data_IF_304114365926
#
_entry.id   IF_304114365926
#
_cell.length_a   1.000
_cell.length_b   1.000
_cell.length_c   1.000
_cell.angle_alpha   90.00
_cell.angle_beta   90.00
_cell.angle_gamma   90.00
#
_symmetry.space_group_name_H-M   'P 1'
#
loop_
_entity.id
_entity.type
_entity.pdbx_description
1 polymer ?
#
# COMPACT_ATOMS: atom_id res chain seq x y z
N UNK A 1 33.05 -36.63 57.00
CA UNK A 1 34.17 -35.34 56.44
C UNK A 1 34.35 -35.14 55.60
N UNK A 2 33.51 -35.38 54.40
CA UNK A 2 33.51 -33.98 53.14
C UNK A 2 32.76 -33.12 53.40
N UNK A 3 31.54 -32.98 54.18
CA UNK A 3 30.70 -31.58 54.28
C UNK A 3 31.15 -30.82 55.35
N UNK A 4 32.06 -31.12 56.67
CA UNK A 4 32.78 -30.24 57.62
C UNK A 4 34.38 -29.82 56.67
N UNK A 5 34.49 -29.90 55.79
CA UNK A 5 35.75 -29.50 54.44
C UNK A 5 34.68 -28.37 53.79
N UNK A 6 33.81 -28.30 52.81
CA UNK A 6 32.57 -27.64 52.41
C UNK A 6 32.37 -26.41 53.34
N UNK A 7 32.09 -26.77 54.17
CA UNK A 7 31.53 -25.52 55.36
C UNK A 7 32.94 -24.42 55.57
N UNK A 8 34.00 -25.59 55.94
CA UNK A 8 35.30 -24.16 56.45
C UNK A 8 35.54 -23.64 55.46
N UNK A 9 35.35 -23.94 53.78
CA UNK A 9 35.84 -23.48 52.96
C UNK A 9 34.96 -22.25 52.64
N UNK A 10 33.92 -22.20 52.33
CA UNK A 10 32.22 -21.79 52.30
C UNK A 10 32.62 -20.30 53.55
N UNK A 11 32.73 -20.48 54.72
CA UNK A 11 33.19 -19.21 55.82
C UNK A 11 34.39 -18.82 55.09
N UNK A 12 35.60 -19.38 55.09
CA UNK A 12 36.75 -18.24 54.57
C UNK A 12 36.32 -17.63 53.17
N UNK A 13 35.74 -18.18 52.23
CA UNK A 13 35.67 -16.93 50.94
C UNK A 13 34.85 -16.28 51.67
N UNK A 14 33.55 -16.06 52.44
CA UNK A 14 32.64 -14.97 53.14
C UNK A 14 33.56 -13.96 53.77
N UNK A 15 34.56 -14.34 54.43
CA UNK A 15 36.00 -13.72 54.73
C UNK A 15 36.81 -12.64 53.72
N UNK A 16 36.65 -13.41 53.18
CA UNK A 16 37.89 -12.92 52.07
C UNK A 16 36.97 -11.77 51.54
N UNK A 17 35.75 -12.22 50.92
CA UNK A 17 34.84 -10.84 50.27
C UNK A 17 34.58 -9.86 50.95
N UNK A 18 34.70 -10.44 51.97
CA UNK A 18 34.03 -8.79 52.61
C UNK A 18 35.41 -7.73 52.92
N UNK A 19 36.75 -8.68 53.37
CA UNK A 19 37.60 -7.93 53.14
C UNK A 19 38.24 -7.34 52.44
N UNK A 20 37.66 -7.93 51.03
CA UNK A 20 37.70 -7.40 49.57
C UNK A 20 36.84 -6.29 49.50
N UNK A 21 35.81 -6.33 50.06
CA UNK A 21 34.79 -5.27 49.77
C UNK A 21 35.23 -4.04 50.56
N UNK A 22 35.34 -4.11 52.01
CA UNK A 22 36.08 -3.15 52.57
C UNK A 22 37.53 -2.70 52.41
N UNK A 23 38.43 -3.21 51.52
CA UNK A 23 39.43 -2.78 50.80
C UNK A 23 39.03 -1.52 49.66
N UNK A 24 38.13 -1.95 48.83
CA UNK A 24 37.78 -1.44 47.92
C UNK A 24 36.93 -0.05 48.38
N UNK A 25 36.47 0.28 49.79
CA UNK A 25 35.60 1.41 50.07
C UNK A 25 36.66 2.13 50.73
N UNK A 26 38.14 1.60 51.07
CA UNK A 26 38.93 2.11 52.11
C UNK A 26 39.54 3.05 51.01
N UNK A 27 39.93 2.99 49.81
CA UNK A 27 40.77 3.33 49.02
C UNK A 27 40.68 4.00 48.09
N UNK A 28 39.04 4.72 47.95
CA UNK A 28 38.79 5.71 47.26
C UNK A 28 39.35 7.06 47.88
N UNK A 29 40.05 8.03 46.94
CA UNK A 29 40.05 9.25 47.39
C UNK A 29 38.70 9.80 47.58
N UNK A 30 37.95 10.72 48.79
CA UNK A 30 36.90 11.31 48.52
C UNK A 30 36.76 12.14 47.25
N UNK A 31 36.10 12.21 46.10
CA UNK A 31 35.62 12.55 44.89
C UNK A 31 35.08 14.21 45.63
N UNK A 32 35.57 14.86 45.61
CA UNK A 32 35.28 16.57 45.49
C UNK A 32 34.48 16.70 44.37
N UNK A 33 33.22 15.72 44.36
CA UNK A 33 32.22 17.02 43.49
C UNK A 33 32.19 17.55 43.45
N UNK A 34 32.58 18.85 43.14
CA UNK A 34 32.21 20.26 42.81
C UNK A 34 31.16 20.38 41.72
N UNK A 35 30.46 19.50 42.07
CA UNK A 35 28.68 19.89 41.76
C UNK A 35 28.33 21.21 41.64
N UNK A 36 28.38 22.01 41.32
CA UNK A 36 27.86 23.46 40.31
C UNK A 36 26.75 23.41 41.01
N UNK A 37 25.97 24.65 41.89
CA UNK A 37 24.83 24.53 41.85
C UNK A 37 23.93 24.88 40.74
N UNK A 38 24.22 25.00 39.56
CA UNK A 38 23.47 24.52 38.34
C UNK A 38 23.25 23.09 37.64
N UNK A 39 24.57 22.13 38.43
CA UNK A 39 24.53 20.83 38.04
C UNK A 39 23.45 20.34 39.03
N UNK A 40 22.91 20.71 40.15
CA UNK A 40 21.36 19.98 40.85
C UNK A 40 19.80 21.01 40.26
N UNK A 41 19.83 21.88 39.35
CA UNK A 41 18.64 22.04 38.95
C UNK A 41 18.13 20.87 37.81
N UNK A 42 17.27 20.32 38.62
CA UNK A 42 16.78 18.96 38.01
C UNK A 42 15.80 19.71 37.89
N UNK A 43 15.45 20.34 36.42
CA UNK A 43 14.44 21.21 35.74
C UNK A 43 13.43 20.29 36.09
N UNK A 44 12.39 20.22 36.55
CA UNK A 44 11.25 19.62 37.48
C UNK A 44 10.20 19.53 36.53
N UNK A 45 10.44 18.14 35.40
CA UNK A 45 9.42 18.45 33.91
C UNK A 45 8.08 17.72 34.72
N UNK A 46 6.82 18.77 34.52
CA UNK A 46 5.81 17.93 34.51
C UNK A 46 5.29 17.59 33.89
N UNK A 47 4.75 15.82 34.05
CA UNK A 47 4.07 15.90 32.69
C UNK A 47 3.25 16.67 31.90
N UNK A 48 3.35 15.87 29.80
CA UNK A 48 2.13 16.32 29.55
C UNK A 48 2.01 15.97 28.29
N UNK A 49 0.70 16.43 27.80
CA UNK A 49 0.26 15.67 26.59
C UNK A 49 -0.11 16.40 25.40
N UNK A 50 0.17 16.42 24.50
CA UNK A 50 -0.18 17.54 23.20
C UNK A 50 -0.65 16.58 22.08
N UNK A 51 -1.29 17.20 21.41
CA UNK A 51 -2.23 16.92 20.01
C UNK A 51 -1.15 17.43 18.89
N UNK A 52 -0.58 16.52 18.23
CA UNK A 52 0.34 16.82 17.18
C UNK A 52 -0.42 17.76 16.01
N UNK A 53 -0.20 18.59 15.16
CA UNK A 53 -0.66 19.06 14.02
C UNK A 53 -0.88 18.20 13.21
N UNK A 54 -0.73 17.40 12.97
CA UNK A 54 -1.13 16.19 11.78
C UNK A 54 -2.17 15.63 12.11
N UNK A 55 -3.24 15.68 13.31
CA UNK A 55 -4.19 15.33 14.34
C UNK A 55 -4.53 13.85 14.31
N UNK A 56 -3.83 13.18 13.84
CA UNK A 56 -3.39 11.95 14.35
C UNK A 56 -3.00 11.20 15.35
N UNK A 57 -1.92 11.61 15.69
CA UNK A 57 -0.62 11.53 16.74
C UNK A 57 -1.01 12.28 18.31
N UNK A 58 -0.39 11.53 19.00
CA UNK A 58 -0.14 12.29 20.38
C UNK A 58 1.00 11.98 21.25
N UNK A 59 1.68 13.25 21.76
CA UNK A 59 2.96 13.43 22.17
C UNK A 59 3.19 13.18 23.51
N UNK A 60 3.56 12.43 24.28
CA UNK A 60 3.24 12.13 25.72
C UNK A 60 4.91 12.89 26.64
N UNK A 61 5.05 14.17 26.87
CA UNK A 61 6.50 13.97 27.98
C UNK A 61 6.38 14.03 29.06
N UNK A 62 7.53 13.13 29.50
CA UNK A 62 7.53 12.49 31.46
C UNK A 62 8.87 13.00 31.64
N UNK A 63 9.17 12.54 32.71
CA UNK A 63 10.31 12.75 33.55
C UNK A 63 11.00 11.09 33.59
N UNK A 64 12.12 10.91 33.25
CA UNK A 64 12.90 10.02 32.83
C UNK A 64 12.17 8.50 33.64
N UNK A 65 11.57 8.96 35.05
CA UNK A 65 10.82 7.60 35.64
C UNK A 65 9.49 6.92 35.23
N UNK A 66 9.42 8.09 34.41
CA UNK A 66 7.86 7.86 33.57
C UNK A 66 7.04 8.05 34.48
N UNK A 67 6.61 9.16 35.31
CA UNK A 67 5.87 9.61 36.43
C UNK A 67 3.97 10.07 35.90
N UNK A 68 3.77 9.33 35.69
CA UNK A 68 2.18 9.71 35.06
C UNK A 68 1.73 9.07 34.10
N UNK A 69 2.44 8.14 33.46
CA UNK A 69 2.86 7.44 32.26
C UNK A 69 1.42 7.02 31.89
N UNK A 70 0.56 5.99 32.60
CA UNK A 70 -0.26 4.79 32.91
C UNK A 70 -1.15 6.05 32.77
N UNK A 71 -1.45 7.17 33.37
CA UNK A 71 -2.83 7.85 32.71
C UNK A 71 -2.95 8.91 31.61
N UNK A 72 -1.83 8.86 31.10
CA UNK A 72 -1.43 9.80 30.02
C UNK A 72 -1.75 8.87 28.52
N UNK A 73 -0.89 7.73 28.79
CA UNK A 73 -1.33 6.81 28.21
C UNK A 73 -2.77 6.21 27.58
N UNK A 74 -2.99 5.92 28.69
CA UNK A 74 -4.77 6.08 28.83
C UNK A 74 -5.68 6.81 27.73
N UNK A 75 -5.08 8.33 28.06
CA UNK A 75 -5.44 9.93 27.40
C UNK A 75 -5.11 9.62 25.39
N UNK A 76 -3.59 9.24 25.76
CA UNK A 76 -3.09 9.21 23.98
C UNK A 76 -4.31 8.17 23.38
N UNK A 77 -3.54 7.06 24.00
CA UNK A 77 -4.93 6.02 23.15
C UNK A 77 -6.24 6.02 22.98
N UNK A 78 -7.08 6.62 23.64
CA UNK A 78 -8.53 7.34 23.79
C UNK A 78 -8.72 7.36 21.54
N UNK A 79 -9.71 6.82 21.11
CA UNK A 79 -9.54 6.92 19.65
C UNK A 79 -10.18 8.17 19.34
N UNK A 80 -9.52 8.30 18.02
CA UNK A 80 -10.01 9.62 17.38
C UNK A 80 -10.90 9.37 16.60
N UNK A 81 -11.85 10.88 15.96
CA UNK A 81 -13.09 10.26 15.20
C UNK A 81 -12.56 10.18 13.63
N UNK A 82 -13.31 9.54 12.79
CA UNK A 82 -12.98 9.35 11.35
C UNK A 82 -13.26 11.13 10.54
N UNK A 83 -14.30 11.94 11.64
CA UNK A 83 -13.60 13.26 10.72
C UNK A 83 -12.67 14.11 11.19
N UNK A 84 -12.14 13.70 11.99
CA UNK A 84 -10.58 14.35 12.87
C UNK A 84 -9.68 14.06 11.63
N UNK A 85 -9.75 12.66 11.51
CA UNK A 85 -8.78 11.55 10.82
C UNK A 85 -8.97 12.33 9.41
N UNK A 86 -10.13 12.52 8.47
CA UNK A 86 -10.30 12.92 7.25
C UNK A 86 -10.13 14.39 6.91
N UNK A 87 -10.40 15.46 8.11
CA UNK A 87 -9.87 16.11 7.53
C UNK A 87 -8.14 16.94 8.15
N UNK A 88 -7.29 15.79 8.82
CA UNK A 88 -5.69 15.41 9.17
C UNK A 88 -5.27 15.29 7.44
N UNK A 89 -5.91 13.86 6.63
CA UNK A 89 -4.84 13.55 5.30
C UNK A 89 -5.77 13.73 4.15
N UNK A 90 -7.28 14.01 4.51
CA UNK A 90 -7.83 15.38 3.39
C UNK A 90 -8.44 16.64 3.67
N UNK A 91 -8.00 17.40 3.72
CA UNK A 91 -8.17 18.48 3.82
C UNK A 91 -8.80 19.77 3.55
N UNK A 92 -8.82 19.29 2.05
CA UNK A 92 -9.45 19.69 0.39
C UNK A 92 -11.12 19.12 0.41
N UNK A 93 -11.33 18.47 1.16
CA UNK A 93 -13.13 17.50 1.01
C UNK A 93 -13.91 19.19 2.03
N UNK A 94 -14.65 19.24 1.00
CA UNK A 94 -15.91 20.13 2.05
C UNK A 94 -16.55 19.74 3.10
N UNK A 95 -16.71 20.49 4.37
CA UNK A 95 -17.26 19.89 5.10
C UNK A 95 -18.59 19.10 5.32
N UNK A 96 -19.34 19.22 4.30
CA UNK A 96 -20.28 18.33 3.83
C UNK A 96 -20.17 16.87 3.60
N UNK A 97 -18.90 16.79 2.51
CA UNK A 97 -18.63 15.85 2.18
C UNK A 97 -17.99 14.96 3.12
N UNK A 98 -17.38 15.53 4.16
CA UNK A 98 -16.59 14.80 4.87
C UNK A 98 -17.23 14.55 6.12
N UNK A 99 -18.33 15.12 6.74
CA UNK A 99 -19.17 15.08 7.49
C UNK A 99 -19.84 13.57 6.83
N UNK A 100 -20.66 13.31 5.74
CA UNK A 100 -21.43 12.22 4.96
C UNK A 100 -20.52 11.11 4.97
N UNK A 101 -18.90 11.37 4.69
CA UNK A 101 -17.73 10.23 4.37
C UNK A 101 -17.54 9.16 5.92
N UNK A 102 -17.37 10.25 6.86
CA UNK A 102 -17.57 9.87 8.06
C UNK A 102 -18.14 9.12 9.12
N UNK A 103 -19.70 9.35 8.63
CA UNK A 103 -20.60 8.78 9.09
C UNK A 103 -20.68 7.18 8.02
N UNK A 104 -20.16 6.87 6.86
CA UNK A 104 -19.86 5.69 6.03
C UNK A 104 -18.95 5.03 6.74
N UNK A 105 -17.74 5.86 6.61
CA UNK A 105 -16.68 5.22 7.74
C UNK A 105 -16.96 4.39 8.70
N UNK A 106 -17.85 5.06 9.49
CA UNK A 106 -18.37 4.59 10.77
C UNK A 106 -19.17 3.26 10.76
N UNK A 107 -19.90 3.40 9.63
CA UNK A 107 -20.93 2.08 9.35
C UNK A 107 -19.69 0.57 8.77
N UNK A 108 -19.52 1.23 8.06
CA UNK A 108 -18.58 0.55 7.13
C UNK A 108 -17.20 -0.39 7.74
N UNK A 109 -16.69 0.34 8.41
CA UNK A 109 -15.47 0.43 8.95
C UNK A 109 -15.39 -0.17 10.62
N UNK A 110 -14.25 -0.97 11.25
CA UNK A 110 -13.88 -0.84 12.49
C UNK A 110 -13.51 0.62 13.41
N UNK A 111 -13.84 0.68 14.75
CA UNK A 111 -13.43 1.56 14.86
C UNK A 111 -12.25 1.74 15.37
N UNK A 112 -11.71 0.19 16.02
CA UNK A 112 -10.45 -0.26 16.35
C UNK A 112 -9.05 0.61 15.59
N UNK A 113 -9.39 0.94 14.20
CA UNK A 113 -8.34 1.44 13.31
C UNK A 113 -8.44 2.77 13.98
N UNK A 114 -8.95 3.62 14.75
CA UNK A 114 -8.99 5.15 15.24
C UNK A 114 -8.03 4.79 16.38
N UNK A 115 -7.51 3.26 16.87
CA UNK A 115 -6.95 3.84 18.37
C UNK A 115 -5.55 4.01 18.34
N UNK A 116 -4.66 5.37 18.62
CA UNK A 116 -3.28 5.29 18.26
C UNK A 116 -2.96 3.85 19.16
N UNK A 117 -1.53 3.72 18.43
CA UNK A 117 -0.70 2.86 19.44
C UNK A 117 0.41 3.45 19.41
N UNK A 118 1.64 3.23 20.67
CA UNK A 118 2.96 3.35 20.67
C UNK A 118 3.35 3.25 19.39
N UNK A 119 3.99 4.11 18.99
CA UNK A 119 5.05 4.56 17.38
C UNK A 119 6.53 4.40 17.96
N UNK A 120 6.88 5.38 18.87
CA UNK A 120 7.95 6.31 19.16
C UNK A 120 8.57 6.17 20.54
N UNK A 121 9.33 6.21 21.05
CA UNK A 121 10.25 6.27 22.32
C UNK A 121 11.27 6.83 22.07
N UNK A 122 11.44 8.16 22.63
CA UNK A 122 13.06 8.70 22.83
C UNK A 122 13.07 9.21 24.11
N UNK A 123 14.26 8.76 24.75
CA UNK A 123 14.88 8.96 26.21
C UNK A 123 15.93 10.36 26.08
N UNK A 124 15.94 11.17 26.72
CA UNK A 124 16.47 12.64 27.19
C UNK A 124 17.26 12.05 28.27
N UNK A 125 18.48 13.03 28.35
CA UNK A 125 18.82 13.33 30.09
C UNK A 125 18.01 13.31 31.24
N UNK A 126 16.82 14.11 30.85
CA UNK A 126 15.91 14.64 31.64
C UNK A 126 14.57 14.42 31.43
N UNK A 127 14.22 13.74 30.34
CA UNK A 127 12.78 13.75 30.27
C UNK A 127 12.71 12.56 28.78
N UNK A 128 11.40 11.56 29.05
CA UNK A 128 10.94 10.98 27.83
C UNK A 128 9.72 11.55 27.15
N UNK A 129 10.06 11.68 25.74
CA UNK A 129 9.16 11.67 24.71
C UNK A 129 9.05 10.44 24.13
N UNK A 130 6.86 10.63 24.58
CA UNK A 130 6.54 8.96 23.78
C UNK A 130 5.54 9.32 23.10
N UNK A 131 5.46 8.38 21.67
CA UNK A 131 4.55 9.19 20.62
C UNK A 131 3.37 7.88 20.34
N UNK A 132 2.28 8.57 20.34
CA UNK A 132 1.15 7.44 20.05
C UNK A 132 0.65 8.10 18.51
N UNK A 133 0.23 7.06 17.60
CA UNK A 133 -0.15 7.47 16.30
C UNK A 133 -1.06 6.51 16.13
N UNK A 134 -2.17 6.94 15.02
CA UNK A 134 -3.09 5.88 14.24
C UNK A 134 -2.26 5.53 13.20
N UNK A 135 -2.62 3.93 13.05
CA UNK A 135 -1.48 3.43 11.85
C UNK A 135 -1.89 3.61 10.80
N UNK A 136 -1.30 4.89 9.88
CA UNK A 136 -2.08 5.75 8.56
C UNK A 136 -1.49 4.25 7.49
N UNK A 137 -1.33 3.32 7.72
CA UNK A 137 -0.38 2.33 6.74
C UNK A 137 -1.77 1.27 6.66
N UNK A 138 -2.40 1.03 7.70
CA UNK A 138 -3.68 0.03 7.94
C UNK A 138 -4.77 1.10 6.89
N UNK A 139 -5.20 2.13 7.40
CA UNK A 139 -5.78 2.82 7.50
C UNK A 139 -6.24 3.37 6.06
N UNK A 140 -5.17 4.42 5.56
CA UNK A 140 -5.53 5.13 4.30
C UNK A 140 -5.96 4.33 3.26
N UNK A 141 -5.17 2.98 2.96
CA UNK A 141 -5.87 2.19 1.53
C UNK A 141 -7.17 2.05 2.15
N UNK A 142 -7.38 1.79 3.17
CA UNK A 142 -9.34 1.35 3.38
C UNK A 142 -10.06 3.19 3.86
N UNK A 143 -10.03 3.93 3.64
CA UNK A 143 -10.64 5.27 3.49
C UNK A 143 -10.36 5.53 1.79
N UNK A 144 -8.89 5.57 0.84
CA UNK A 144 -8.84 5.55 -0.72
C UNK A 144 -10.11 4.81 -0.64
N UNK A 145 -9.95 2.95 -0.48
CA UNK A 145 -10.97 2.57 -1.08
C UNK A 145 -12.59 2.98 -0.64
N UNK A 146 -12.78 3.45 0.45
CA UNK A 146 -13.98 4.12 0.63
C UNK A 146 -14.86 5.50 -0.32
N UNK A 147 -13.48 6.36 0.08
CA UNK A 147 -13.67 7.49 -0.93
C UNK A 147 -13.35 7.22 -2.43
N UNK A 148 -13.45 6.21 -2.89
CA UNK A 148 -13.49 6.09 -4.41
C UNK A 148 -14.99 5.34 -4.67
N UNK A 149 -15.28 5.13 -3.77
CA UNK A 149 -16.88 3.74 -4.23
C UNK A 149 -17.76 5.58 -3.77
N UNK A 150 -17.64 6.55 -2.76
CA UNK A 150 -18.07 7.74 -2.56
C UNK A 150 -18.44 8.81 -3.64
N UNK A 151 -17.01 9.32 -4.00
CA UNK A 151 -16.86 10.21 -5.14
C UNK A 151 -17.55 9.81 -6.56
N UNK A 152 -17.63 8.77 -7.17
CA UNK A 152 -17.21 8.30 -8.09
C UNK A 152 -18.79 7.13 -8.16
N UNK A 153 -19.47 7.34 -7.18
CA UNK A 153 -20.84 6.70 -7.22
C UNK A 153 -20.82 5.32 -7.49
N UNK A 154 -20.11 4.75 -7.77
CA UNK A 154 -19.19 3.73 -8.31
C UNK A 154 -18.76 2.51 -7.26
N UNK A 155 -19.35 0.99 -6.94
CA UNK A 155 -18.61 0.23 -6.01
C UNK A 155 -17.69 0.01 -7.39
N UNK A 156 -16.64 -0.14 -6.51
CA UNK A 156 -15.02 -0.67 -6.50
C UNK A 156 -15.01 -2.20 -6.33
N UNK A 157 -16.45 -3.00 -6.07
CA UNK A 157 -16.69 -4.02 -5.76
C UNK A 157 -17.06 -4.57 -7.34
N UNK A 158 -16.89 -5.92 -7.72
CA UNK A 158 -15.51 -6.23 -7.83
C UNK A 158 -14.67 -6.12 -8.75
N UNK A 159 -13.55 -5.93 -8.96
CA UNK A 159 -13.04 -5.74 -10.81
C UNK A 159 -13.75 -6.33 -11.37
N UNK A 160 -14.99 -7.31 -11.50
CA UNK A 160 -15.31 -8.21 -12.14
C UNK A 160 -16.75 -8.39 -12.32
N UNK A 161 -17.41 -8.35 -11.23
CA UNK A 161 -18.87 -8.41 -11.11
C UNK A 161 -19.49 -7.09 -11.83
N UNK A 162 -20.52 -7.22 -13.12
CA UNK A 162 -20.96 -6.61 -13.96
C UNK A 162 -22.43 -6.84 -14.26
N UNK A 163 -23.31 -6.06 -13.26
CA UNK A 163 -24.72 -5.67 -13.23
C UNK A 163 -25.40 -4.69 -14.27
N UNK A 164 -24.54 -3.95 -15.48
CA UNK A 164 -25.08 -3.27 -15.97
C UNK A 164 -25.07 -2.58 -17.33
N UNK A 165 -26.32 -2.11 -17.96
CA UNK A 165 -26.29 -1.69 -19.45
C UNK A 165 -24.69 -0.97 -19.39
N UNK A 166 -23.74 -2.07 -20.63
CA UNK A 166 -22.62 -1.57 -21.25
C UNK A 166 -22.61 -0.26 -22.09
N UNK A 167 -21.75 0.76 -21.75
CA UNK A 167 -21.55 1.64 -22.74
C UNK A 167 -21.39 1.07 -23.80
N UNK A 168 -21.37 1.81 -25.15
CA UNK A 168 -21.28 1.74 -26.03
C UNK A 168 -19.70 2.87 -26.53
N UNK A 169 -19.15 1.32 -26.17
CA UNK A 169 -17.29 1.81 -26.60
C UNK A 169 -17.14 2.38 -27.91
N UNK A 170 -17.71 1.95 -28.89
CA UNK A 170 -17.27 2.61 -30.04
C UNK A 170 -17.53 3.82 -30.16
N UNK A 171 -17.96 5.17 -29.33
CA UNK A 171 -19.02 5.82 -29.17
C UNK A 171 -17.90 6.87 -27.95
N UNK A 172 -16.58 6.11 -27.09
CA UNK A 172 -16.38 6.59 -26.21
C UNK A 172 -14.60 7.29 -26.97
N UNK A 173 -14.29 8.31 -26.62
CA UNK A 173 -13.61 9.21 -26.91
C UNK A 173 -12.55 9.68 -25.86
N UNK A 174 -11.24 9.63 -25.23
CA UNK A 174 -10.99 10.46 -24.32
C UNK A 174 -10.67 11.41 -24.54
N UNK A 175 -11.23 12.57 -23.55
CA UNK A 175 -11.15 14.22 -24.06
C UNK A 175 -9.44 14.43 -24.37
N UNK A 176 -8.00 13.68 -24.25
CA UNK A 176 -7.07 13.67 -24.80
C UNK A 176 -6.55 12.47 -25.13
N UNK A 177 -6.06 12.19 -26.33
CA UNK A 177 -5.79 10.89 -26.85
C UNK A 177 -4.70 10.25 -26.11
N UNK A 178 -4.72 9.26 -26.00
CA UNK A 178 -3.64 8.08 -24.95
C UNK A 178 -2.17 8.21 -25.82
N UNK A 179 -0.94 8.26 -25.24
CA UNK A 179 0.05 7.97 -25.78
C UNK A 179 0.08 6.36 -25.32
N UNK A 180 0.50 5.37 -26.67
CA UNK A 180 0.90 4.09 -26.43
C UNK A 180 2.02 4.23 -25.54
N UNK A 181 1.85 2.73 -24.47
CA UNK A 181 2.66 2.68 -22.86
C UNK A 181 4.20 2.05 -23.51
N UNK A 182 4.09 1.57 -24.66
CA UNK A 182 5.86 1.59 -25.35
C UNK A 182 6.03 2.29 -26.62
N UNK A 183 6.94 2.54 -26.31
CA UNK A 183 7.50 3.41 -27.76
C UNK A 183 8.03 2.32 -28.90
N UNK A 184 7.37 2.99 -30.20
CA UNK A 184 7.70 2.14 -31.60
C UNK A 184 6.84 1.04 -31.41
N UNK A 185 5.62 0.69 -30.40
CA UNK A 185 5.06 -0.65 -30.55
C UNK A 185 3.67 0.12 -31.25
N UNK A 186 2.68 -0.78 -31.36
CA UNK A 186 1.32 -0.54 -32.30
C UNK A 186 0.19 -1.12 -31.48
N UNK A 187 -0.90 -0.97 -31.95
CA UNK A 187 -2.25 -1.95 -31.84
C UNK A 187 -2.01 -3.46 -31.89
N UNK A 188 -1.48 -4.21 -31.66
CA UNK A 188 -1.72 -5.50 -32.39
C UNK A 188 -2.90 -6.18 -33.53
N UNK A 189 -2.62 -6.05 -34.83
CA UNK A 189 -3.85 -6.54 -35.33
C UNK A 189 -4.30 -8.53 -34.94
N UNK A 190 -3.66 -8.91 -34.18
CA UNK A 190 -4.22 -10.14 -33.55
C UNK A 190 -5.39 -10.32 -32.77
N UNK A 191 -6.49 -10.82 -33.44
CA UNK A 191 -7.62 -10.54 -32.16
C UNK A 191 -7.16 -11.07 -30.48
N UNK A 192 -6.29 -12.35 -30.73
CA UNK A 192 -6.21 -13.31 -29.86
C UNK A 192 -5.14 -12.59 -28.65
N UNK A 193 -4.75 -11.22 -29.46
CA UNK A 193 -4.01 -10.25 -28.20
C UNK A 193 -5.02 -9.02 -27.74
N UNK A 194 -5.99 -9.21 -27.93
CA UNK A 194 -7.24 -7.41 -28.03
C UNK A 194 -7.79 -8.13 -27.03
N UNK A 195 -8.81 -7.08 -26.20
CA UNK A 195 -10.47 -7.59 -25.24
C UNK A 195 -10.99 -8.87 -26.01
N UNK A 196 -11.38 -9.17 -25.57
CA UNK A 196 -12.31 -10.58 -25.49
C UNK A 196 -11.87 -11.76 -26.30
N UNK A 197 -10.41 -11.69 -26.09
CA UNK A 197 -10.13 -12.92 -26.51
C UNK A 197 -10.33 -13.78 -25.64
N UNK A 198 -10.78 -15.51 -25.93
CA UNK A 198 -10.84 -16.03 -24.86
C UNK A 198 -9.99 -17.00 -24.20
N UNK A 199 -9.95 -17.27 -22.85
CA UNK A 199 -8.73 -17.71 -21.83
C UNK A 199 -9.39 -19.14 -21.46
N UNK A 200 -9.75 -19.96 -21.87
CA UNK A 200 -10.38 -21.39 -21.92
C UNK A 200 -9.59 -21.65 -20.45
N UNK A 201 -8.34 -21.77 -20.31
CA UNK A 201 -7.18 -22.49 -19.29
C UNK A 201 -7.84 -21.71 -17.99
N UNK A 202 -8.43 -20.74 -18.39
CA UNK A 202 -8.83 -20.31 -16.80
C UNK A 202 -10.38 -19.61 -16.93
N UNK A 203 -11.02 -20.21 -17.94
CA UNK A 203 -12.37 -19.98 -17.33
C UNK A 203 -12.72 -18.63 -17.73
N UNK A 204 -11.88 -17.86 -18.44
CA UNK A 204 -11.95 -16.32 -18.50
C UNK A 204 -12.05 -15.71 -19.63
N UNK A 205 -11.65 -14.29 -19.66
CA UNK A 205 -11.51 -13.78 -21.40
C UNK A 205 -10.38 -13.10 -20.94
N UNK A 206 -9.74 -12.13 -22.05
CA UNK A 206 -8.70 -11.42 -22.19
C UNK A 206 -9.37 -9.91 -21.95
N UNK A 207 -9.09 -8.94 -20.73
CA UNK A 207 -9.55 -8.02 -21.01
C UNK A 207 -8.60 -6.46 -21.47
N UNK A 208 -7.26 -6.99 -22.00
CA UNK A 208 -6.38 -6.17 -22.06
C UNK A 208 -6.09 -6.14 -23.98
N UNK A 209 -5.09 -5.37 -24.24
CA UNK A 209 -3.91 -5.10 -24.94
C UNK A 209 -2.29 -5.86 -24.58
N UNK A 210 -2.31 -7.16 -25.47
CA UNK A 210 -0.86 -7.58 -25.48
C UNK A 210 -0.03 -7.11 -26.15
N UNK A 211 0.58 -6.08 -25.53
CA UNK A 211 1.99 -5.10 -26.63
C UNK A 211 2.64 -6.15 -26.21
N UNK A 212 3.74 -7.27 -27.18
CA UNK A 212 4.75 -7.83 -27.28
C UNK A 212 6.12 -6.91 -27.29
N UNK A 213 6.74 -7.38 -26.54
CA UNK A 213 8.35 -6.42 -26.55
C UNK A 213 8.91 -7.40 -26.12
N UNK A 214 10.17 -6.73 -26.26
CA UNK A 214 11.72 -7.35 -25.34
C UNK A 214 11.59 -7.02 -24.37
N UNK A 215 11.95 -8.29 -23.57
CA UNK A 215 12.42 -8.04 -21.83
C UNK A 215 13.10 -7.11 -21.58
N UNK A 216 12.59 -5.74 -20.78
CA UNK A 216 12.98 -5.01 -20.35
C UNK A 216 12.67 -3.65 -21.00
N UNK A 217 12.31 -4.00 -22.35
CA UNK A 217 11.44 -2.66 -23.29
C UNK A 217 10.32 -1.73 -22.23
N UNK A 218 10.97 -0.35 -22.23
CA UNK A 218 10.52 0.70 -21.14
C UNK A 218 8.75 0.94 -21.78
N UNK A 219 8.52 1.21 -20.29
CA UNK A 219 6.63 1.02 -20.23
C UNK A 219 6.51 2.41 -19.43
N UNK A 220 5.43 3.40 -20.26
CA UNK A 220 5.27 4.96 -19.96
C UNK A 220 3.90 4.78 -19.69
N UNK A 221 3.47 6.35 -18.78
CA UNK A 221 2.17 6.30 -18.76
C UNK A 221 1.39 6.65 -19.79
N UNK A 222 0.09 6.50 -19.97
CA UNK A 222 -0.16 6.76 -21.01
C UNK A 222 -1.20 8.05 -20.80
N UNK A 223 -1.41 8.72 -19.79
CA UNK A 223 -1.67 9.71 -19.77
C UNK A 223 -1.59 10.03 -18.40
N UNK A 224 -1.51 11.71 -17.70
CA UNK A 224 -1.20 11.98 -16.71
C UNK A 224 -2.54 11.18 -15.04
N UNK A 225 -1.90 10.86 -13.96
CA UNK A 225 -2.73 9.99 -13.15
C UNK A 225 -1.89 9.80 -12.39
N UNK A 226 -2.70 8.89 -10.57
CA UNK A 226 -2.05 8.77 -9.64
C UNK A 226 -1.86 7.13 -9.49
N UNK A 227 -1.25 6.64 -8.77
CA UNK A 227 -0.70 5.76 -8.80
C UNK A 227 -1.93 4.75 -7.62
N UNK A 228 -2.65 4.04 -8.39
CA UNK A 228 -3.74 3.55 -7.15
C UNK A 228 -2.70 2.03 -6.36
N UNK A 229 -2.01 1.63 -7.13
CA UNK A 229 -1.03 -0.17 -6.54
C UNK A 229 -0.02 0.33 -7.41
N UNK A 230 0.93 -0.73 -7.10
CA UNK A 230 1.85 -1.13 -7.29
C UNK A 230 2.64 -2.26 -6.29
N UNK A 231 2.77 -3.24 -7.62
CA UNK A 231 3.44 -4.75 -7.11
C UNK A 231 4.91 -5.08 -6.99
N UNK A 232 5.81 -3.58 -6.37
CA UNK A 232 7.05 -4.37 -6.17
C UNK A 232 7.15 -5.16 -5.35
N UNK A 233 6.86 -5.55 -4.94
CA UNK A 233 7.46 -6.49 -4.03
C UNK A 233 6.88 -8.02 -4.86
N UNK A 234 6.10 -8.16 -5.89
CA UNK A 234 5.82 -9.66 -6.67
C UNK A 234 6.80 -10.58 -6.36
N UNK A 235 6.64 -11.85 -5.89
CA UNK A 235 7.65 -13.00 -6.15
C UNK A 235 6.60 -13.90 -7.03
N UNK A 236 7.27 -14.73 -8.02
CA UNK A 236 6.66 -15.73 -8.80
C UNK A 236 6.24 -17.02 -7.59
N UNK A 237 5.04 -17.59 -7.94
CA UNK A 237 4.16 -18.67 -7.35
C UNK A 237 5.20 -19.81 -8.42
N UNK A 238 5.39 -21.33 -7.72
CA UNK A 238 5.79 -22.14 -8.26
C UNK A 238 4.91 -22.06 -9.52
N UNK A 239 5.29 -23.50 -11.09
CA UNK A 239 4.73 -23.68 -11.71
C UNK A 239 3.33 -24.35 -11.41
N UNK A 240 3.71 -25.56 -10.71
CA UNK A 240 2.85 -26.73 -10.31
C UNK A 240 1.60 -25.88 -9.62
N UNK A 241 1.88 -25.31 -8.51
CA UNK A 241 0.77 -23.98 -7.84
C UNK A 241 0.11 -23.15 -8.64
N UNK A 242 0.37 -22.85 -9.96
CA UNK A 242 -0.11 -21.99 -10.84
C UNK A 242 -1.22 -23.66 -11.72
N UNK A 243 -0.89 -24.10 -11.85
CA UNK A 243 -2.07 -24.99 -12.78
C UNK A 243 -2.53 -25.83 -12.12
N UNK A 244 -2.47 -26.11 -10.47
CA UNK A 244 -3.51 -26.03 -9.73
C UNK A 244 -4.67 -24.97 -9.37
N UNK A 245 -3.96 -23.96 -9.72
CA UNK A 245 -5.29 -23.05 -9.53
C UNK A 245 -5.93 -22.31 -10.83
N UNK A 246 -5.38 -22.68 -11.21
CA UNK A 246 -5.92 -22.79 -12.85
C UNK A 246 -7.30 -23.40 -13.26
N UNK A 247 -6.53 -25.11 -13.20
CA UNK A 247 -7.93 -26.22 -13.48
C UNK A 247 -9.04 -25.66 -12.14
N UNK A 248 -8.92 -25.26 -10.92
CA UNK A 248 -9.83 -24.94 -9.85
C UNK A 248 -10.69 -23.46 -10.83
N UNK A 249 -10.07 -23.18 -11.44
CA UNK A 249 -10.35 -21.63 -11.95
C UNK A 249 -11.86 -22.41 -13.03
N UNK A 250 -11.05 -22.86 -13.66
CA UNK A 250 -11.77 -23.84 -14.94
C UNK A 250 -13.03 -24.77 -14.07
N UNK A 251 -12.88 -25.44 -13.05
CA UNK A 251 -14.17 -26.27 -12.33
C UNK A 251 -14.83 -25.14 -11.57
N UNK A 252 -14.44 -23.90 -11.29
CA UNK A 252 -15.18 -22.83 -11.10
C UNK A 252 -16.23 -22.00 -12.12
N UNK A 253 -15.80 -22.06 -13.17
CA UNK A 253 -16.68 -21.71 -14.30
C UNK A 253 -16.05 -20.16 -14.08
N UNK A 254 -15.11 -20.13 -13.77
CA UNK A 254 -14.79 -18.23 -13.83
C UNK A 254 -12.89 -18.47 -12.79
N UNK A 255 -12.62 -17.33 -13.72
CA UNK A 255 -11.01 -16.87 -12.41
C UNK A 255 -11.89 -16.04 -11.63
N UNK A 256 -10.83 -16.53 -10.24
CA UNK A 256 -11.46 -15.43 -8.89
C UNK A 256 -10.72 -14.28 -9.02
N UNK A 257 -11.14 -13.13 -8.79
CA UNK A 257 -10.29 -12.29 -9.07
C UNK A 257 -9.21 -11.33 -8.15
N UNK A 258 -9.20 -12.43 -7.10
CA UNK A 258 -8.08 -12.44 -6.27
C UNK A 258 -6.53 -12.91 -7.19
N UNK A 259 -7.10 -14.17 -7.26
CA UNK A 259 -6.12 -14.64 -8.69
C UNK A 259 -5.61 -14.42 -9.75
N UNK A 260 -6.68 -13.39 -10.02
CA UNK A 260 -6.38 -12.54 -11.90
C UNK A 260 -5.15 -11.63 -11.35
N UNK A 261 -5.73 -10.63 -10.39
CA UNK A 261 -4.95 -9.61 -9.59
C UNK A 261 -3.89 -9.61 -9.07
N UNK A 262 -3.84 -10.95 -7.82
CA UNK A 262 -2.56 -10.73 -7.35
C UNK A 262 -1.68 -11.53 -8.24
N UNK A 263 -1.92 -13.21 -8.74
CA UNK A 263 -1.32 -14.40 -9.47
C UNK A 263 -1.06 -13.93 -10.71
N UNK A 264 -2.10 -14.02 -11.38
CA UNK A 264 -1.80 -13.67 -13.36
C UNK A 264 -1.49 -12.22 -13.64
N UNK A 265 -1.52 -11.17 -13.12
CA UNK A 265 -1.06 -9.81 -13.80
C UNK A 265 -0.03 -9.84 -13.05
N UNK A 266 0.84 -10.53 -12.55
CA UNK A 266 2.13 -10.83 -11.93
C UNK A 266 2.83 -8.90 -11.99
N UNK A 267 3.91 -8.59 -11.43
CA UNK A 267 4.48 -7.29 -11.16
C UNK A 267 3.54 -6.19 -11.95
N UNK A 268 2.57 -5.84 -11.45
CA UNK A 268 1.83 -4.97 -12.15
C UNK A 268 1.73 -3.57 -11.44
N UNK A 269 0.70 -1.92 -12.23
CA UNK A 269 0.84 -1.09 -11.57
C UNK A 269 -0.27 -0.83 -12.03
N UNK A 270 -1.72 -0.37 -11.12
CA UNK A 270 -2.56 0.54 -11.42
C UNK A 270 -2.30 2.12 -11.56
N UNK A 271 -2.76 2.63 -12.89
CA UNK A 271 -2.45 4.17 -12.37
C UNK A 271 -4.25 5.01 -12.77
N UNK A 272 -4.74 5.29 -11.85
CA UNK A 272 -6.01 6.77 -11.63
C UNK A 272 -5.77 7.32 -12.39
N UNK A 273 -6.65 7.58 -13.43
CA UNK A 273 -7.07 9.54 -14.45
C UNK A 273 -7.93 9.98 -14.09
N UNK A 274 -8.88 9.56 -12.89
CA UNK A 274 -9.63 10.50 -12.50
C UNK A 274 -11.02 10.96 -13.53
N UNK A 275 -11.97 11.65 -13.47
CA UNK A 275 -12.96 11.25 -14.65
C UNK A 275 -12.71 12.40 -15.78
N UNK A 276 -11.63 13.23 -15.77
CA UNK A 276 -11.09 14.06 -16.68
C UNK A 276 -10.87 13.36 -18.13
N UNK A 277 -10.58 12.26 -18.37
CA UNK A 277 -9.92 11.13 -19.31
C UNK A 277 -10.92 11.01 -20.35
N UNK A 278 -12.40 10.00 -19.31
CA UNK A 278 -13.54 10.09 -20.07
C UNK A 278 -14.75 10.57 -19.56
N UNK A 279 -15.50 11.26 -19.97
CA UNK A 279 -16.50 11.75 -19.89
C UNK A 279 -17.85 10.76 -19.11
N UNK A 280 -18.23 11.09 -17.99
CA UNK A 280 -19.04 10.17 -17.26
C UNK A 280 -18.12 8.64 -16.51
N UNK A 281 -16.80 8.46 -16.73
CA UNK A 281 -15.94 7.58 -16.33
C UNK A 281 -14.89 8.14 -15.38
N UNK A 282 -15.06 7.45 -14.25
CA UNK A 282 -13.67 6.83 -13.92
C UNK A 282 -12.57 6.54 -14.56
N UNK A 283 -11.53 6.77 -15.44
CA UNK A 283 -10.57 5.86 -16.18
C UNK A 283 -9.70 5.23 -15.12
N UNK A 284 -9.40 4.25 -14.98
CA UNK A 284 -7.79 3.70 -14.69
C UNK A 284 -7.54 2.90 -15.70
N UNK A 285 -5.44 2.85 -15.68
CA UNK A 285 -5.17 1.84 -16.39
C UNK A 285 -3.94 1.33 -15.45
N UNK A 286 -4.61 -0.81 -16.11
CA UNK A 286 -3.06 -1.47 -15.74
C UNK A 286 -2.35 -1.87 -16.85
N UNK A 287 -1.44 -1.76 -15.96
CA UNK A 287 -0.16 -2.25 -16.32
C UNK A 287 0.91 -3.50 -16.10
N UNK A 288 0.38 -4.71 -16.92
CA UNK A 288 0.99 -5.98 -15.95
C UNK A 288 2.29 -6.67 -17.02
N UNK A 289 2.49 -7.83 -15.96
CA UNK A 289 3.39 -8.30 -16.46
C UNK A 289 5.04 -7.91 -16.55
N UNK A 290 5.37 -6.93 -15.75
CA UNK A 290 6.21 -5.92 -15.55
C UNK A 290 7.84 -6.91 -14.87
N UNK A 291 8.63 -6.68 -15.58
CA UNK A 291 10.20 -6.81 -15.43
C UNK A 291 10.55 -6.15 -14.05
N UNK A 292 10.18 -4.80 -14.61
CA UNK A 292 10.74 -3.76 -13.34
C UNK A 292 9.71 -2.87 -13.02
N UNK A 293 9.70 -2.11 -11.82
CA UNK A 293 9.42 -1.16 -11.85
C UNK A 293 10.06 -0.37 -10.77
N UNK A 294 10.13 1.05 -11.13
CA UNK A 294 10.79 1.91 -10.31
C UNK A 294 10.89 2.64 -8.73
N UNK A 295 11.20 1.99 -8.05
CA UNK A 295 10.64 2.27 -6.51
C UNK A 295 10.07 3.34 -5.85
N UNK A 296 10.09 4.28 -7.13
CA UNK A 296 9.18 5.58 -6.43
C UNK A 296 8.07 5.20 -6.24
N UNK A 297 7.99 4.27 -7.60
CA UNK A 297 6.44 3.88 -7.49
C UNK A 297 5.32 3.48 -7.10
N UNK A 298 4.62 4.52 -5.65
CA UNK A 298 4.40 3.88 -5.08
C UNK A 298 3.04 4.35 -4.92
N UNK A 299 1.95 3.85 -4.35
CA UNK A 299 0.40 4.51 -3.82
C UNK A 299 0.69 5.48 -3.95
N UNK A 300 -0.51 6.99 -4.17
CA UNK A 300 -0.17 8.25 -4.29
C UNK A 300 0.63 8.83 -5.27
N UNK A 301 1.85 8.46 -5.88
CA UNK A 301 2.98 8.98 -6.72
C UNK A 301 2.26 9.42 -7.91
N UNK A 302 2.32 10.69 -8.25
CA UNK A 302 1.67 11.27 -9.67
C UNK A 302 2.45 11.44 -10.69
N UNK A 303 1.91 10.69 -11.66
CA UNK A 303 2.67 10.11 -13.28
C UNK A 303 1.73 11.19 -14.07
N UNK A 304 3.43 11.80 -14.71
CA UNK A 304 2.76 12.22 -16.10
C UNK A 304 2.56 12.01 -17.47
N UNK A 305 1.98 11.74 -18.45
CA UNK A 305 1.57 11.34 -19.67
C UNK A 305 3.31 11.09 -20.55
N UNK A 306 3.81 9.87 -20.63
CA UNK A 306 5.00 9.71 -21.30
C UNK A 306 6.12 9.60 -19.86
N UNK A 307 5.76 9.52 -18.84
CA UNK A 307 6.85 9.58 -17.93
C UNK A 307 6.84 7.67 -17.92
N UNK A 308 8.59 7.66 -17.45
CA UNK A 308 8.87 5.86 -18.08
C UNK A 308 8.77 5.71 -16.31
N UNK A 309 8.34 4.59 -16.44
CA UNK A 309 7.99 4.05 -14.66
C UNK A 309 8.37 3.08 -14.38
N UNK A 310 8.51 1.85 -15.40
CA UNK A 310 8.54 0.55 -15.33
C UNK A 310 9.19 -0.03 -16.59
N UNK A 311 9.48 -1.62 -16.71
CA UNK A 311 9.81 -2.66 -18.10
C UNK A 311 9.10 -3.52 -18.16
N UNK A 312 8.57 -3.74 -19.54
CA UNK A 312 7.98 -5.18 -19.66
C UNK A 312 8.76 -6.39 -19.64
N UNK A 313 7.98 -7.30 -19.74
CA UNK A 313 8.32 -8.46 -19.03
C UNK A 313 7.47 -9.49 -19.04
N UNK A 314 7.71 -10.72 -18.37
CA UNK A 314 6.37 -11.92 -18.01
C UNK A 314 6.38 -12.40 -17.06
N UNK A 315 6.32 -11.55 -16.04
CA UNK A 315 5.72 -12.10 -14.61
C UNK A 315 4.47 -12.50 -14.64
N UNK A 316 3.66 -13.69 -13.94
CA UNK A 316 2.28 -14.05 -13.74
C UNK A 316 2.24 -14.97 -14.49
N UNK A 317 3.12 -15.20 -15.78
CA UNK A 317 2.70 -16.20 -16.93
C UNK A 317 3.55 -17.26 -16.96
N UNK A 318 3.54 -18.47 -17.80
CA UNK A 318 3.46 -19.59 -17.73
C UNK A 318 5.13 -19.60 -17.80
N UNK A 319 5.81 -19.09 -18.66
CA UNK A 319 7.40 -18.67 -19.02
C UNK A 319 7.73 -18.47 -17.71
N UNK A 320 7.46 -17.57 -16.79
CA UNK A 320 8.28 -17.12 -15.99
C UNK A 320 7.96 -17.92 -14.63
N UNK A 321 6.88 -18.45 -14.41
CA UNK A 321 7.01 -19.56 -13.41
C UNK A 321 7.96 -20.66 -13.87
N UNK A 322 8.43 -21.11 -14.88
CA UNK A 322 9.68 -22.08 -15.18
C UNK A 322 11.06 -21.33 -15.37
N UNK A 323 10.98 -20.13 -15.05
CA UNK A 323 12.05 -19.10 -14.46
C UNK A 323 12.77 -18.79 -16.48
N UNK A 324 12.08 -18.79 -16.96
CA UNK A 324 12.44 -18.27 -18.55
C UNK A 324 12.02 -16.77 -18.65
N UNK A 325 12.28 -16.40 -20.13
CA UNK A 325 11.79 -14.76 -20.90
C UNK A 325 10.94 -15.21 -21.53
N UNK A 326 10.73 -15.83 -21.83
CA UNK A 326 9.43 -16.17 -23.07
C UNK A 326 8.42 -15.41 -22.70
N UNK A 327 7.87 -15.20 -24.26
CA UNK A 327 6.80 -14.53 -24.35
C UNK A 327 6.53 -13.20 -23.65
N UNK A 328 7.87 -12.56 -23.36
CA UNK A 328 8.03 -11.25 -23.11
C UNK A 328 6.62 -9.91 -23.83
N UNK A 329 6.04 -9.61 -22.89
CA UNK A 329 4.75 -8.67 -23.01
C UNK A 329 4.56 -8.04 -22.10
N UNK A 330 4.16 -6.35 -22.43
CA UNK A 330 3.51 -6.14 -21.69
C UNK A 330 1.71 -6.03 -22.22
N UNK A 331 1.11 -6.49 -20.71
CA UNK A 331 -0.10 -6.50 -20.85
C UNK A 331 -1.12 -5.11 -20.49
N UNK A 332 -1.07 -4.46 -21.01
CA UNK A 332 -2.07 -3.28 -20.73
C UNK A 332 -3.61 -3.17 -20.88
N UNK A 333 -4.39 -2.90 -19.38
CA UNK A 333 -5.83 -3.02 -19.49
C UNK A 333 -6.22 -0.89 -19.54
N UNK A 334 -7.50 -0.94 -19.79
CA UNK A 334 -8.56 0.28 -19.57
C UNK A 334 -9.47 0.03 -18.71
N UNK A 335 -10.24 0.49 -17.53
CA UNK A 335 -11.08 0.00 -16.87
C UNK A 335 -11.72 1.78 -16.86
N UNK A 336 -12.70 1.25 -16.98
CA UNK A 336 -14.22 2.34 -17.05
C UNK A 336 -14.76 2.59 -15.98
N UNK A 337 -15.01 2.86 -14.80
CA UNK A 337 -16.12 2.53 -13.78
C UNK A 337 -17.19 3.93 -13.91
N UNK A 338 -18.49 3.47 -13.31
CA UNK A 338 -19.54 4.37 -13.52
C UNK A 338 -20.19 4.21 -11.88
N UNK A 339 -21.67 4.65 -12.16
CA UNK A 339 -22.44 4.55 -11.01
C UNK A 339 -22.95 3.27 -11.68
N UNK A 340 -22.86 2.49 -12.37
CA UNK A 340 -23.94 1.08 -12.62
C UNK A 340 -22.85 -0.07 -12.97
N UNK A 341 -21.38 -0.04 -12.44
CA UNK A 341 -20.51 -0.88 -12.47
C UNK A 341 -19.22 -0.60 -13.02
N UNK A 342 -18.18 -1.62 -13.53
CA UNK A 342 -17.09 -1.43 -13.76
C UNK A 342 -16.89 -2.08 -15.40
N UNK A 343 -15.86 -1.45 -16.29
CA UNK A 343 -16.07 -2.10 -17.88
C UNK A 343 -14.88 -2.27 -18.03
N UNK A 344 -14.12 -3.40 -18.72
CA UNK A 344 -12.76 -3.56 -19.64
C UNK A 344 -13.16 -2.43 -20.86
N UNK A 345 -12.60 -1.28 -21.42
CA UNK A 345 -12.46 -0.72 -22.88
C UNK A 345 -12.79 -2.09 -23.97
N UNK A 346 -13.61 -2.03 -24.65
CA UNK A 346 -13.94 -2.48 -25.43
C UNK A 346 -14.68 -3.83 -25.41
N UNK A 347 -15.21 -3.70 -24.10
CA UNK A 347 -15.98 -5.02 -23.73
C UNK A 347 -17.48 -5.86 -24.50
N UNK A 348 -17.01 -6.86 -25.21
CA UNK A 348 -18.02 -7.43 -25.77
C UNK A 348 -18.03 -7.00 -27.23
N UNK A 349 -17.57 -5.92 -27.40
CA UNK A 349 -17.00 -5.80 -29.28
C UNK A 349 -17.24 -6.64 -30.02
N UNK A 350 -17.53 -6.89 -30.94
CA UNK A 350 -16.67 -7.79 -31.95
C UNK A 350 -15.42 -7.27 -32.87
N UNK A 351 -14.87 -7.84 -33.17
CA UNK A 351 -13.31 -7.12 -33.70
C UNK A 351 -12.99 -6.07 -34.59
N UNK A 352 -14.51 -5.97 -35.32
CA UNK A 352 -14.38 -5.21 -36.41
C UNK A 352 -14.63 -4.06 -36.26
N UNK A 353 -15.70 -3.78 -35.01
CA UNK A 353 -15.55 -2.31 -34.00
C UNK A 353 -15.08 -2.23 -32.99
N UNK A 354 -14.21 -3.16 -32.46
CA UNK A 354 -12.92 -3.24 -31.16
C UNK A 354 -11.57 -2.21 -31.89
N UNK A 355 -11.05 -3.03 -32.99
CA UNK A 355 -10.08 -2.57 -33.67
C UNK A 355 -9.93 -1.34 -33.42
N UNK A 356 -11.24 -0.51 -34.32
CA UNK A 356 -11.32 0.85 -34.78
C UNK A 356 -11.25 1.35 -33.40
N UNK A 357 -12.36 1.18 -32.56
CA UNK A 357 -12.16 1.88 -31.44
C UNK A 357 -11.08 2.08 -30.55
N UNK A 358 -10.31 0.58 -30.04
CA UNK A 358 -9.17 0.65 -29.50
C UNK A 358 -7.90 1.60 -30.14
N UNK A 359 -8.28 2.01 -31.88
CA UNK A 359 -7.20 2.69 -32.13
C UNK A 359 -7.80 4.42 -32.16
N UNK A 360 -8.93 4.58 -32.03
CA UNK A 360 -9.17 5.53 -31.93
C UNK A 360 -9.12 6.58 -30.24
N UNK A 361 -8.64 5.67 -29.35
CA UNK A 361 -8.11 6.43 -28.18
C UNK A 361 -6.87 6.74 -28.08
N UNK A 362 -5.62 6.24 -29.00
CA UNK A 362 -4.29 6.30 -28.77
C UNK A 362 -4.38 7.41 -30.16
N UNK A 363 -2.93 7.99 -29.56
CA UNK A 363 -2.10 9.08 -30.59
C UNK A 363 -1.09 8.17 -30.95
N UNK A 364 -1.02 8.56 -32.32
CA UNK A 364 0.05 7.81 -33.26
C UNK A 364 1.35 8.50 -34.16
#
# INVERSE_FOLDING_TARGET
MVLTQLQAWLKSVKQILFLLIWAIVACTPPMNLNISEEDLAVEIITPSIVKSDDGYSTILTTDPLLTGLDSLSRIAQQPISWATLLNSIHPELHDSTRTMFGEYLTETLTNKMLYPSLTHIENKKNRSVITYAVDTSVVLPQIRYSLSKIEVGAPMEPLFDRDGNMPDFSLLNPTSLLMLPCEGLSIPKKASRLPNAPRAYRAGVHRGIDFFSNWGTPVRAVADGVILRSDLYYNEIPAEFRVNILERATTLGRTPSDIFNNILLGKSVFIDHGFDLFSGFRAITIYAHLSHINDRIKPGYKLRRGDIFAQSGNTGTKPSTMGTREESHLHWELILQDAKGEYYFGQNLPYETLYPALKSIFDY
#
